data_IF_949566012432
#
_entry.id   IF_949566012432
#
_cell.length_a   1.000
_cell.length_b   1.000
_cell.length_c   1.000
_cell.angle_alpha   90.00
_cell.angle_beta   90.00
_cell.angle_gamma   90.00
#
_symmetry.space_group_name_H-M   'P 1'
#
loop_
_entity.id
_entity.type
_entity.pdbx_description
1 polymer ?
#
# COMPACT_ATOMS: atom_id res chain seq x y z
N UNK A 1 -31.69 3.12 -11.80
CA UNK A 1 -31.76 3.16 -10.40
C UNK A 1 -30.73 3.42 -10.33
N UNK A 2 -29.83 4.03 -9.40
CA UNK A 2 -28.75 3.83 -8.49
C UNK A 2 -28.23 3.11 -7.98
N UNK A 3 -27.14 2.39 -8.81
CA UNK A 3 -26.10 1.49 -7.85
C UNK A 3 -25.99 1.41 -6.31
N UNK A 4 -26.16 0.57 -5.48
CA UNK A 4 -26.20 0.42 -4.07
C UNK A 4 -24.75 0.00 -4.51
N UNK A 5 -23.92 0.74 -3.39
CA UNK A 5 -22.13 0.29 -2.87
C UNK A 5 -22.19 -0.07 -1.53
N UNK A 6 -21.74 -1.20 -1.56
CA UNK A 6 -20.98 -2.13 -0.41
C UNK A 6 -20.52 -1.48 0.40
N UNK A 7 -20.76 -2.07 1.86
CA UNK A 7 -20.04 -0.92 2.65
C UNK A 7 -18.77 -0.81 2.71
N UNK A 8 -17.92 -1.80 2.22
CA UNK A 8 -15.98 -2.09 1.72
C UNK A 8 -16.09 -0.92 0.58
N UNK A 9 -16.54 -0.53 -0.60
CA UNK A 9 -16.58 0.37 -1.69
C UNK A 9 -16.65 1.96 -0.65
N UNK A 10 -17.85 2.26 -0.09
CA UNK A 10 -17.95 3.25 0.68
C UNK A 10 -16.94 3.77 1.17
N UNK A 11 -16.39 2.22 2.18
CA UNK A 11 -14.81 3.31 3.33
C UNK A 11 -13.80 3.06 2.45
N UNK A 12 -13.99 2.11 1.46
CA UNK A 12 -12.70 3.00 0.30
C UNK A 12 -12.24 3.68 -0.53
N UNK A 13 -13.82 4.57 -0.71
CA UNK A 13 -13.73 5.80 -1.26
C UNK A 13 -13.97 7.17 0.01
N UNK A 14 -13.90 6.53 0.99
CA UNK A 14 -13.75 7.62 2.18
C UNK A 14 -12.16 7.87 2.45
N UNK A 15 -11.22 6.12 2.21
CA UNK A 15 -9.72 6.22 2.25
C UNK A 15 -9.20 7.07 1.27
N UNK A 16 -9.59 6.88 0.30
CA UNK A 16 -9.03 7.70 -0.85
C UNK A 16 -9.16 8.97 -0.83
N UNK A 17 -10.56 9.65 0.00
CA UNK A 17 -10.78 11.08 0.24
C UNK A 17 -9.92 11.70 1.13
N UNK A 18 -9.35 10.93 2.49
CA UNK A 18 -8.64 11.32 3.48
C UNK A 18 -6.75 11.30 2.65
N UNK A 19 -6.96 10.09 1.86
CA UNK A 19 -5.47 10.21 1.54
C UNK A 19 -5.32 11.94 0.67
N UNK A 20 -6.65 11.66 -0.66
CA UNK A 20 -6.31 12.68 -1.22
C UNK A 20 -6.02 14.41 -0.72
N UNK A 21 -6.66 14.44 0.49
CA UNK A 21 -6.78 15.39 1.22
C UNK A 21 -5.66 15.57 1.51
N UNK A 22 -4.80 14.55 2.57
CA UNK A 22 -4.07 14.58 2.83
C UNK A 22 -2.45 14.70 2.28
N UNK A 23 -2.86 13.69 1.13
CA UNK A 23 -1.54 14.58 0.30
C UNK A 23 -1.36 16.49 -0.10
N UNK A 24 -2.88 16.54 -0.25
CA UNK A 24 -2.89 18.58 -0.68
C UNK A 24 -1.78 18.96 0.30
N UNK A 25 -2.66 18.59 1.71
CA UNK A 25 -1.62 19.30 2.56
C UNK A 25 -0.80 18.86 3.34
N UNK A 26 -0.21 17.84 2.82
CA UNK A 26 1.22 17.54 3.03
C UNK A 26 1.94 18.06 2.04
N UNK A 27 1.61 18.24 0.92
CA UNK A 27 2.26 18.97 0.21
C UNK A 27 2.94 20.72 0.23
N UNK A 28 1.67 21.32 1.05
CA UNK A 28 1.45 22.33 1.03
C UNK A 28 2.54 22.83 2.43
N UNK A 29 2.04 21.50 3.73
CA UNK A 29 2.91 22.05 4.78
C UNK A 29 4.19 21.69 4.42
N UNK A 30 4.72 20.84 3.51
CA UNK A 30 6.22 20.51 3.58
C UNK A 30 6.66 21.53 2.59
N UNK A 31 5.90 22.03 1.75
CA UNK A 31 6.55 23.05 0.55
C UNK A 31 6.84 24.57 1.21
N UNK A 32 5.80 24.75 2.09
CA UNK A 32 5.24 26.23 3.18
C UNK A 32 7.43 26.15 3.86
N UNK A 33 7.23 24.98 4.79
CA UNK A 33 8.34 24.52 5.83
C UNK A 33 10.04 25.03 4.81
N UNK A 34 10.18 24.16 3.40
CA UNK A 34 11.28 24.44 3.15
C UNK A 34 11.34 25.40 2.35
N UNK A 35 10.73 26.26 1.96
CA UNK A 35 10.79 27.68 1.27
C UNK A 35 11.10 28.56 2.71
N UNK A 36 10.42 28.46 3.94
CA UNK A 36 10.85 28.90 5.05
C UNK A 36 12.17 28.22 5.36
N UNK A 37 12.45 27.38 5.63
CA UNK A 37 14.11 26.93 5.66
C UNK A 37 14.84 27.91 4.59
N UNK A 38 14.46 27.80 3.07
CA UNK A 38 15.21 28.49 2.10
C UNK A 38 15.49 30.30 2.46
N UNK A 39 14.34 30.60 2.55
CA UNK A 39 14.27 32.10 2.99
C UNK A 39 15.16 32.53 4.12
N UNK A 40 14.70 31.74 5.31
CA UNK A 40 15.66 32.30 6.78
C UNK A 40 17.52 31.87 6.42
N UNK A 41 17.55 31.12 5.24
CA UNK A 41 19.11 30.96 5.15
C UNK A 41 19.61 31.72 3.80
N UNK A 42 18.68 32.89 3.29
CA UNK A 42 19.01 33.91 2.57
C UNK A 42 18.87 35.25 3.17
N UNK A 43 18.56 35.69 4.52
CA UNK A 43 17.97 36.41 5.19
C UNK A 43 19.46 37.59 4.83
N UNK A 44 20.67 36.76 5.29
CA UNK A 44 22.02 37.90 5.20
C UNK A 44 22.36 38.57 4.34
N UNK A 45 22.00 38.34 2.87
CA UNK A 45 21.94 38.50 1.27
C UNK A 45 21.60 39.78 1.26
N UNK A 46 20.81 40.32 2.22
CA UNK A 46 19.61 41.56 2.40
C UNK A 46 20.80 42.91 2.49
N UNK A 47 21.88 42.58 3.58
CA UNK A 47 22.40 43.54 3.79
C UNK A 47 24.46 43.33 3.68
N UNK A 48 24.13 42.16 2.76
CA UNK A 48 25.51 41.60 2.10
C UNK A 48 26.51 42.98 1.23
N UNK A 49 27.30 42.99 1.31
CA UNK A 49 28.43 43.56 0.37
C UNK A 49 28.91 42.82 -0.23
N UNK A 50 29.50 43.29 -1.57
CA UNK A 50 29.78 43.07 -2.29
C UNK A 50 31.57 43.03 -2.79
N UNK A 51 31.71 41.55 -3.44
CA UNK A 51 33.37 41.87 -3.41
C UNK A 51 33.52 40.95 -4.72
N UNK A 52 35.05 41.22 -5.48
CA UNK A 52 34.99 40.71 -6.73
C UNK A 52 36.14 39.72 -6.66
N UNK A 53 35.81 37.95 -6.87
CA UNK A 53 36.68 36.95 -6.80
C UNK A 53 36.95 36.82 -7.93
N UNK A 54 38.24 36.22 -8.06
CA UNK A 54 38.91 35.14 -8.79
C UNK A 54 39.11 33.94 -8.69
N UNK A 55 38.87 33.70 -10.14
CA UNK A 55 38.52 32.12 -10.38
C UNK A 55 40.03 31.71 -10.26
N UNK A 56 40.51 31.02 -9.48
CA UNK A 56 41.76 29.46 -9.14
C UNK A 56 42.09 29.04 -10.02
N UNK A 57 41.20 27.62 -9.86
CA UNK A 57 40.78 26.91 -10.92
C UNK A 57 39.58 26.34 -11.18
N UNK A 58 39.55 25.29 -11.62
CA UNK A 58 37.80 24.35 -12.68
C UNK A 58 38.28 23.00 -12.50
N UNK A 59 37.78 22.51 -11.59
CA UNK A 59 37.96 20.86 -11.03
C UNK A 59 37.09 19.91 -11.98
N UNK A 60 37.12 18.92 -12.81
CA UNK A 60 36.13 18.24 -12.88
C UNK A 60 36.80 16.59 -12.42
N UNK A 61 35.48 16.00 -11.77
CA UNK A 61 35.65 14.76 -10.97
C UNK A 61 34.23 14.12 -11.51
N UNK A 62 34.90 12.86 -11.68
CA UNK A 62 33.45 11.51 -12.02
C UNK A 62 33.25 11.00 -10.84
N UNK A 63 32.42 11.07 -10.34
CA UNK A 63 31.37 10.15 -8.98
C UNK A 63 30.96 8.94 -9.59
N UNK A 64 31.61 7.75 -9.72
CA UNK A 64 31.24 6.39 -9.82
C UNK A 64 29.96 6.05 -8.35
N UNK A 65 29.12 5.64 -9.17
CA UNK A 65 28.20 5.21 -8.03
C UNK A 65 27.33 4.51 -9.05
N UNK A 66 26.86 3.15 -7.88
CA UNK A 66 25.86 2.27 -8.33
C UNK A 66 24.44 2.73 -7.88
N UNK A 67 23.40 2.28 -9.29
CA UNK A 67 21.90 2.05 -8.85
C UNK A 67 21.65 1.52 -8.19
N UNK A 68 20.24 1.14 -7.93
CA UNK A 68 19.08 0.37 -7.34
C UNK A 68 19.44 -1.15 -7.85
N UNK A 69 19.65 -0.95 -9.26
CA UNK A 69 19.38 -2.52 -10.28
C UNK A 69 21.18 -2.91 -10.17
N UNK A 70 22.00 -2.24 -9.42
CA UNK A 70 23.52 -2.66 -8.96
C UNK A 70 24.65 -2.31 -10.43
N UNK A 71 23.57 -1.38 -11.38
CA UNK A 71 24.78 -1.21 -12.30
C UNK A 71 25.63 0.04 -12.12
N UNK A 72 26.75 0.13 -12.38
CA UNK A 72 27.83 1.29 -12.42
C UNK A 72 27.29 2.68 -13.12
N UNK A 73 27.08 3.70 -12.93
CA UNK A 73 26.50 5.10 -13.28
C UNK A 73 28.20 6.15 -12.97
N UNK A 74 28.02 7.23 -13.98
CA UNK A 74 29.04 8.33 -13.40
C UNK A 74 28.21 9.31 -13.41
N UNK A 75 29.02 10.09 -12.94
CA UNK A 75 28.31 11.62 -12.53
C UNK A 75 29.64 12.00 -12.78
N UNK A 76 29.45 13.65 -13.20
CA UNK A 76 30.39 14.18 -13.35
C UNK A 76 30.23 15.68 -12.74
N UNK A 77 31.40 15.85 -11.82
CA UNK A 77 31.21 16.90 -11.49
C UNK A 77 32.06 18.39 -11.55
N UNK A 78 31.58 19.20 -11.69
CA UNK A 78 32.38 20.37 -12.09
C UNK A 78 32.76 21.58 -11.04
N UNK A 79 34.15 21.28 -10.35
CA UNK A 79 34.46 22.41 -8.80
C UNK A 79 34.74 23.63 -9.60
N UNK A 80 34.36 24.75 -8.80
CA UNK A 80 34.95 26.32 -8.97
C UNK A 80 35.62 26.36 -7.82
N UNK A 81 37.34 26.56 -7.44
CA UNK A 81 37.75 27.31 -6.81
C UNK A 81 37.84 28.68 -6.87
N UNK A 82 37.67 29.56 -5.87
CA UNK A 82 37.92 31.10 -5.91
C UNK A 82 38.14 31.98 -4.70
N UNK A 83 38.58 32.86 -4.90
CA UNK A 83 39.56 33.47 -4.07
C UNK A 83 39.07 34.81 -3.63
N UNK A 84 38.71 35.61 -2.66
CA UNK A 84 38.15 37.25 -2.81
C UNK A 84 39.54 38.18 -1.47
N UNK A 85 39.34 38.86 -1.49
CA UNK A 85 39.58 40.10 -0.52
C UNK A 85 38.73 40.95 0.08
N UNK A 86 38.16 40.96 1.41
CA UNK A 86 37.16 41.35 2.24
C UNK A 86 37.70 41.83 3.61
N UNK A 87 37.26 42.91 3.74
CA UNK A 87 38.06 43.47 5.33
C UNK A 87 39.17 42.76 5.35
N UNK A 88 40.13 42.93 4.76
CA UNK A 88 41.46 42.86 4.87
C UNK A 88 41.57 41.45 4.68
N UNK A 89 40.81 40.55 4.97
CA UNK A 89 41.24 39.34 5.22
C UNK A 89 41.09 38.65 3.55
N UNK A 90 41.82 37.99 3.29
CA UNK A 90 41.74 36.69 1.99
C UNK A 90 41.04 35.14 1.73
N UNK A 91 39.90 35.34 1.62
CA UNK A 91 38.71 34.38 1.99
C UNK A 91 38.83 33.57 0.44
N UNK A 92 38.78 32.18 0.49
CA UNK A 92 38.80 31.48 -0.54
C UNK A 92 38.09 30.10 0.07
N UNK A 93 37.38 29.70 -1.52
CA UNK A 93 36.27 28.46 -1.64
C UNK A 93 35.78 27.73 -2.56
N UNK A 94 35.20 27.09 -2.31
CA UNK A 94 35.42 25.56 -3.36
C UNK A 94 33.64 25.32 -3.51
N UNK A 95 33.09 25.31 -4.78
CA UNK A 95 32.06 25.29 -5.12
C UNK A 95 31.25 24.47 -5.98
N UNK A 96 30.19 23.89 -6.20
CA UNK A 96 30.01 22.86 -7.42
C UNK A 96 28.72 23.79 -8.16
N UNK A 97 29.30 23.43 -9.81
CA UNK A 97 29.07 24.38 -10.59
C UNK A 97 28.24 23.48 -11.73
N UNK A 98 27.97 22.43 -11.36
CA UNK A 98 27.87 21.37 -12.81
C UNK A 98 26.55 21.60 -13.45
N UNK A 99 25.61 22.05 -12.72
CA UNK A 99 24.55 22.51 -13.28
C UNK A 99 24.77 24.49 -13.90
N UNK A 100 25.31 24.50 -14.10
CA UNK A 100 25.89 26.01 -14.18
C UNK A 100 26.70 26.33 -14.98
N UNK A 101 27.24 25.51 -16.23
CA UNK A 101 28.32 25.41 -17.07
C UNK A 101 28.69 26.56 -17.88
N UNK A 102 27.94 27.79 -17.87
CA UNK A 102 28.22 28.86 -18.25
C UNK A 102 29.09 29.82 -17.47
N UNK A 103 29.35 29.61 -16.21
CA UNK A 103 30.33 30.70 -14.84
C UNK A 103 31.82 29.36 -15.39
N UNK A 104 32.11 29.55 -16.62
CA UNK A 104 33.89 28.96 -16.69
C UNK A 104 34.60 29.87 -18.03
N UNK A 105 35.74 30.97 -17.70
CA UNK A 105 36.66 31.28 -18.03
C UNK A 105 37.80 31.10 -17.07
N UNK A 106 39.02 31.02 -16.65
CA UNK A 106 39.92 30.81 -15.79
C UNK A 106 40.78 32.38 -15.74
N UNK A 107 40.73 32.85 -14.79
CA UNK A 107 41.09 33.92 -14.71
C UNK A 107 39.62 35.34 -14.60
N UNK A 108 38.04 34.84 -15.13
CA UNK A 108 37.24 35.24 -15.15
C UNK A 108 36.93 35.98 -13.63
N UNK A 109 36.79 37.24 -13.61
CA UNK A 109 36.28 37.95 -12.76
C UNK A 109 34.69 37.37 -12.03
N UNK A 110 34.49 37.27 -10.87
CA UNK A 110 32.74 36.72 -10.34
C UNK A 110 32.75 37.09 -8.97
N UNK A 111 31.41 38.10 -9.22
CA UNK A 111 30.95 38.73 -7.87
C UNK A 111 30.34 37.69 -6.90
N UNK A 112 30.96 38.11 -5.76
CA UNK A 112 30.67 37.33 -4.07
C UNK A 112 30.12 38.17 -3.44
N UNK A 113 28.42 37.65 -2.71
CA UNK A 113 27.96 38.23 -1.61
C UNK A 113 28.72 37.65 -0.19
N UNK A 114 29.01 39.27 0.43
CA UNK A 114 29.85 38.38 1.54
C UNK A 114 29.11 38.99 2.68
N UNK A 115 28.46 38.82 4.43
CA UNK A 115 28.03 39.45 5.25
C UNK A 115 29.02 40.24 5.92
N UNK A 116 28.87 41.77 5.77
CA UNK A 116 29.38 42.46 6.54
C UNK A 116 30.35 42.30 8.32
N UNK A 117 31.38 42.33 8.41
CA UNK A 117 32.00 41.32 9.91
C UNK A 117 32.17 40.03 9.72
N UNK A 118 31.79 39.54 8.85
CA UNK A 118 31.65 37.57 9.14
C UNK A 118 31.94 37.71 7.20
N UNK A 119 33.20 37.85 6.90
CA UNK A 119 33.42 37.43 5.77
C UNK A 119 33.73 35.85 5.01
N UNK A 120 33.45 35.42 6.36
CA UNK A 120 33.81 33.72 5.80
C UNK A 120 31.88 33.04 5.59
N UNK A 121 30.83 34.28 5.60
CA UNK A 121 29.47 33.93 5.12
C UNK A 121 28.96 34.84 3.87
N UNK A 122 29.56 33.65 3.04
CA UNK A 122 29.77 34.50 1.59
C UNK A 122 28.93 33.25 0.20
N UNK A 123 28.54 33.66 -0.47
CA UNK A 123 28.34 33.10 -1.76
C UNK A 123 28.39 33.83 -3.05
N UNK A 124 28.12 32.73 -4.25
CA UNK A 124 28.18 33.42 -5.62
C UNK A 124 26.74 34.18 -5.59
N UNK A 125 26.86 35.40 -6.20
CA UNK A 125 25.75 36.62 -6.67
C UNK A 125 25.13 35.84 -7.27
N UNK A 126 25.27 35.28 -8.85
CA UNK A 126 24.43 34.13 -9.16
C UNK A 126 23.90 33.13 -8.50
N UNK A 127 24.52 32.89 -7.42
CA UNK A 127 23.63 31.56 -6.77
C UNK A 127 22.53 32.29 -5.22
N UNK A 128 22.52 32.94 -5.37
CA UNK A 128 21.82 33.56 -4.57
C UNK A 128 20.61 34.27 -5.28
N UNK A 129 20.91 34.79 -6.53
CA UNK A 129 19.56 35.35 -7.76
C UNK A 129 18.64 34.02 -8.25
N UNK A 130 19.70 32.99 -8.41
CA UNK A 130 19.00 32.30 -9.02
C UNK A 130 18.30 31.28 -7.23
N UNK A 131 18.69 30.68 -6.43
CA UNK A 131 17.53 30.64 -5.14
C UNK A 131 16.69 31.93 -5.28
N UNK A 132 16.32 32.98 -5.69
CA UNK A 132 15.69 34.16 -5.23
C UNK A 132 14.61 33.82 -6.20
N UNK A 133 15.34 33.56 -7.40
CA UNK A 133 13.98 33.13 -8.96
C UNK A 133 13.73 31.74 -8.91
N UNK A 134 13.86 31.36 -8.01
CA UNK A 134 12.86 29.67 -8.10
C UNK A 134 12.45 29.80 -6.27
N UNK A 135 12.36 31.11 -5.64
CA UNK A 135 11.56 31.34 -4.41
C UNK A 135 10.21 31.21 -4.58
N UNK A 136 9.17 30.32 -5.33
CA UNK A 136 7.74 30.33 -5.54
C UNK A 136 7.35 29.18 -5.22
N UNK A 137 6.56 29.18 -4.11
CA UNK A 137 6.05 28.18 -3.37
C UNK A 137 5.84 26.96 -4.33
N UNK A 138 4.90 27.36 -6.18
CA UNK A 138 5.07 25.95 -7.00
C UNK A 138 6.50 25.23 -7.27
N UNK A 139 7.46 26.08 -7.22
CA UNK A 139 9.38 25.42 -7.26
C UNK A 139 9.33 24.28 -5.90
N UNK A 140 8.59 24.83 -4.57
CA UNK A 140 8.75 23.89 -3.57
C UNK A 140 8.44 23.28 -3.48
N UNK A 141 6.63 23.44 -4.12
CA UNK A 141 5.44 22.38 -4.10
C UNK A 141 6.03 20.98 -5.20
N UNK A 142 6.18 21.38 -6.00
CA UNK A 142 7.08 20.12 -7.17
C UNK A 142 8.30 19.30 -6.91
N UNK A 143 9.19 20.19 -6.43
CA UNK A 143 10.30 19.56 -5.57
C UNK A 143 10.13 18.58 -4.35
N UNK A 144 8.74 18.55 -3.83
CA UNK A 144 8.25 17.99 -2.50
C UNK A 144 7.25 16.36 -2.74
N UNK A 145 7.02 16.74 -4.54
CA UNK A 145 5.97 15.87 -4.54
C UNK A 145 6.24 14.55 -4.85
N UNK A 146 7.72 14.16 -5.14
CA UNK A 146 7.96 12.53 -4.47
C UNK A 146 7.89 12.26 -2.94
N UNK A 147 8.00 12.81 -2.30
CA UNK A 147 8.26 12.76 -0.36
C UNK A 147 6.76 12.39 -0.33
N UNK A 148 5.93 13.54 -0.89
CA UNK A 148 4.94 13.90 -0.20
C UNK A 148 3.75 12.95 -0.63
N UNK A 149 4.04 11.98 -1.69
CA UNK A 149 3.33 11.21 -2.77
C UNK A 149 3.43 9.72 -1.92
N UNK A 150 5.04 9.60 -1.52
CA UNK A 150 5.44 8.19 -0.98
C UNK A 150 4.34 8.12 0.31
N UNK A 151 4.52 9.60 1.23
CA UNK A 151 3.97 9.68 2.55
C UNK A 151 2.54 9.27 2.46
N UNK A 152 2.01 10.24 1.22
CA UNK A 152 0.54 9.44 1.04
C UNK A 152 0.14 8.45 0.59
N UNK A 153 0.75 7.68 0.23
CA UNK A 153 0.47 6.05 -0.14
C UNK A 153 0.58 5.49 0.55
N UNK A 154 2.04 5.95 1.69
CA UNK A 154 1.67 4.94 2.99
C UNK A 154 0.46 5.31 3.58
N UNK A 155 -0.09 6.44 3.85
CA UNK A 155 -1.60 6.73 4.67
C UNK A 155 -2.64 5.55 4.36
N UNK A 156 -2.58 5.55 2.51
CA UNK A 156 -3.26 5.06 2.22
C UNK A 156 -3.58 3.48 2.27
N UNK A 157 -2.45 2.84 2.47
CA UNK A 157 -2.00 1.49 2.65
C UNK A 157 -2.47 1.27 4.10
N UNK A 158 -2.11 2.35 5.12
CA UNK A 158 -2.49 2.54 6.41
C UNK A 158 -3.94 2.15 6.86
N UNK A 159 -4.41 3.29 6.11
CA UNK A 159 -5.86 3.49 6.15
C UNK A 159 -6.93 2.52 5.29
N UNK A 160 -6.63 2.13 4.55
CA UNK A 160 -7.03 0.82 3.19
C UNK A 160 -7.38 -0.29 4.71
N UNK A 161 -6.12 -0.73 5.53
CA UNK A 161 -5.79 -1.65 6.41
C UNK A 161 -6.59 -1.52 7.82
N UNK A 162 -6.74 -0.74 7.87
CA UNK A 162 -7.31 -0.22 9.40
C UNK A 162 -9.05 -0.37 9.08
N UNK A 163 -9.22 1.15 8.23
CA UNK A 163 -10.95 0.85 8.20
C UNK A 163 -11.47 0.52 7.13
N UNK A 164 -10.98 -0.22 6.16
CA UNK A 164 -11.69 -1.23 4.78
C UNK A 164 -11.96 -2.53 5.18
N UNK A 165 -11.30 -3.10 6.45
CA UNK A 165 -11.82 -4.01 7.31
C UNK A 165 -12.73 -4.29 7.53
N UNK A 166 -13.13 -5.76 6.94
CA UNK A 166 -14.94 -5.58 6.25
C UNK A 166 -15.88 -5.27 7.93
N UNK A 167 -16.94 -4.79 8.28
CA UNK A 167 -17.87 -4.61 8.74
C UNK A 167 -18.33 -6.23 8.98
N UNK A 168 -18.02 -7.27 9.81
CA UNK A 168 -18.23 -8.83 10.35
C UNK A 168 -19.97 -8.41 10.57
N UNK A 169 -20.83 -7.75 11.17
CA UNK A 169 -21.83 -7.38 11.55
C UNK A 169 -23.28 -7.13 10.87
N UNK A 170 -23.07 -6.37 9.64
CA UNK A 170 -24.47 -6.33 8.95
C UNK A 170 -24.34 -7.43 7.82
N UNK A 171 -25.80 -7.46 7.49
CA UNK A 171 -26.32 -8.17 6.02
C UNK A 171 -26.63 -6.97 5.23
N UNK A 172 -25.72 -6.64 4.09
CA UNK A 172 -25.81 -5.35 3.13
C UNK A 172 -26.58 -5.66 2.04
N UNK A 173 -27.82 -5.22 2.44
CA UNK A 173 -29.08 -5.19 1.61
C UNK A 173 -28.68 -4.65 -0.11
N UNK A 174 -29.57 -5.64 -1.11
CA UNK A 174 -28.82 -5.56 -2.47
C UNK A 174 -27.80 -6.29 -2.98
N UNK A 175 -27.07 -7.32 -1.87
CA UNK A 175 -25.21 -8.36 -2.44
C UNK A 175 -25.88 -9.63 -2.10
N UNK A 176 -27.52 -9.99 -1.33
CA UNK A 176 -27.78 -11.34 -0.98
C UNK A 176 -29.19 -11.40 -1.84
N UNK A 177 -29.88 -12.36 -1.69
CA UNK A 177 -30.96 -12.96 -1.55
C UNK A 177 -31.04 -14.22 -1.06
N UNK A 178 -32.35 -14.46 -1.27
CA UNK A 178 -32.48 -16.03 -0.36
C UNK A 178 -32.07 -17.11 -0.23
N UNK A 179 -31.21 -17.19 -2.43
CA UNK A 179 -30.48 -18.17 -2.68
C UNK A 179 -29.21 -17.56 -3.50
N UNK A 180 -29.00 -16.38 -3.77
CA UNK A 180 -27.93 -15.98 -4.31
C UNK A 180 -26.97 -14.68 -3.58
N UNK A 181 -25.66 -15.00 -3.48
CA UNK A 181 -24.96 -13.81 -2.79
C UNK A 181 -23.80 -13.24 -4.12
N UNK A 182 -23.68 -11.97 -3.96
CA UNK A 182 -22.57 -11.23 -5.08
C UNK A 182 -21.80 -10.16 -4.06
N UNK A 183 -20.23 -11.05 -4.15
CA UNK A 183 -19.23 -10.19 -3.69
C UNK A 183 -18.60 -9.14 -4.65
N UNK A 184 -18.51 -8.41 -4.54
CA UNK A 184 -18.57 -7.38 -5.61
C UNK A 184 -16.96 -6.83 -5.10
N UNK A 185 -16.34 -7.36 -3.68
CA UNK A 185 -15.02 -6.66 -3.37
C UNK A 185 -14.19 -7.21 -4.15
N UNK A 186 -14.19 -9.07 -3.92
CA UNK A 186 -13.52 -9.93 -4.46
C UNK A 186 -14.21 -10.56 -5.75
N UNK A 187 -15.33 -9.86 -6.47
CA UNK A 187 -15.58 -10.05 -7.55
C UNK A 187 -16.19 -11.27 -8.06
N UNK A 188 -17.02 -12.08 -7.32
CA UNK A 188 -17.14 -13.15 -6.92
C UNK A 188 -19.10 -13.33 -7.06
N UNK A 189 -19.60 -14.90 -7.42
CA UNK A 189 -21.25 -15.18 -7.04
C UNK A 189 -21.03 -16.13 -6.84
N UNK A 190 -22.13 -16.64 -6.00
CA UNK A 190 -22.76 -17.98 -5.48
C UNK A 190 -23.63 -17.81 -5.09
N UNK A 191 -24.51 -19.31 -6.19
CA UNK A 191 -26.25 -18.84 -6.32
C UNK A 191 -25.85 -20.63 -5.82
N UNK A 192 -27.95 -20.53 -5.60
CA UNK A 192 -28.02 -22.05 -5.42
C UNK A 192 -29.00 -21.99 -6.50
N UNK A 193 -29.09 -22.82 -7.52
CA UNK A 193 -30.30 -22.84 -8.96
C UNK A 193 -29.57 -24.27 -9.41
N UNK A 194 -31.49 -24.57 -9.79
CA UNK A 194 -31.92 -25.99 -9.99
C UNK A 194 -30.99 -27.04 -9.36
N UNK A 195 -30.69 -26.77 -7.81
CA UNK A 195 -29.91 -28.02 -6.98
C UNK A 195 -28.65 -28.04 -7.36
N UNK A 196 -28.18 -27.26 -8.07
CA UNK A 196 -26.58 -27.06 -7.89
C UNK A 196 -26.09 -25.75 -7.47
N UNK A 197 -25.16 -25.97 -6.97
CA UNK A 197 -24.41 -24.72 -6.13
C UNK A 197 -23.07 -23.73 -7.67
N UNK A 198 -24.12 -22.73 -7.83
CA UNK A 198 -23.22 -22.27 -9.17
C UNK A 198 -22.74 -21.13 -8.49
N UNK A 199 -21.10 -21.08 -9.41
CA UNK A 199 -20.00 -20.43 -8.73
C UNK A 199 -19.64 -19.75 -9.49
N UNK A 200 -19.28 -18.40 -9.61
CA UNK A 200 -18.34 -17.65 -11.01
C UNK A 200 -17.86 -16.57 -10.60
N UNK A 201 -16.30 -16.17 -11.42
CA UNK A 201 -15.93 -14.80 -10.91
C UNK A 201 -16.46 -13.85 -11.71
N UNK A 202 -15.90 -12.40 -11.64
CA UNK A 202 -16.43 -11.51 -12.39
C UNK A 202 -15.36 -10.57 -12.93
N UNK A 203 -15.50 -10.74 -14.18
CA UNK A 203 -14.35 -9.57 -14.92
C UNK A 203 -14.42 -8.23 -14.32
N UNK A 204 -13.38 -7.64 -13.84
CA UNK A 204 -13.63 -6.41 -13.35
C UNK A 204 -13.88 -5.09 -14.47
N UNK A 205 -13.95 -5.24 -15.48
CA UNK A 205 -14.44 -3.92 -16.30
C UNK A 205 -15.96 -4.37 -16.71
N UNK A 206 -16.54 -5.54 -16.02
CA UNK A 206 -18.46 -5.57 -15.94
C UNK A 206 -18.87 -5.98 -14.84
N UNK A 207 -17.89 -5.37 -13.59
CA UNK A 207 -18.41 -5.44 -12.17
C UNK A 207 -19.61 -4.65 -12.10
N UNK A 208 -19.78 -3.38 -12.67
CA UNK A 208 -20.46 -2.41 -12.30
C UNK A 208 -21.86 -2.82 -13.18
N UNK A 209 -21.92 -3.61 -13.92
CA UNK A 209 -23.12 -3.89 -15.12
C UNK A 209 -23.47 -5.33 -14.13
N UNK A 210 -22.46 -6.27 -14.01
CA UNK A 210 -23.47 -7.36 -12.72
C UNK A 210 -23.69 -7.05 -11.65
N UNK A 211 -22.91 -6.07 -11.00
CA UNK A 211 -23.93 -5.49 -9.21
C UNK A 211 -25.21 -4.85 -9.77
N UNK A 212 -25.42 -4.26 -10.94
CA UNK A 212 -26.44 -3.36 -10.89
C UNK A 212 -27.87 -4.06 -11.64
N UNK A 213 -27.04 -5.43 -12.82
CA UNK A 213 -28.24 -6.97 -12.38
C UNK A 213 -28.71 -7.62 -11.53
N UNK A 214 -27.60 -7.60 -10.93
CA UNK A 214 -27.92 -8.61 -9.40
C UNK A 214 -28.89 -7.92 -8.20
N UNK A 215 -28.72 -6.32 -8.25
CA UNK A 215 -29.33 -5.54 -7.41
C UNK A 215 -30.90 -5.26 -8.09
N UNK A 216 -31.18 -5.30 -9.53
CA UNK A 216 -32.18 -5.46 -10.00
C UNK A 216 -33.47 -6.85 -10.21
N UNK A 217 -32.15 -7.69 -9.40
CA UNK A 217 -32.93 -9.17 -9.04
C UNK A 217 -32.98 -10.25 -10.70
N UNK A 218 -31.84 -9.74 -11.39
CA UNK A 218 -32.10 -10.08 -12.93
C UNK A 218 -31.50 -11.79 -12.30
N UNK A 219 -31.92 -12.74 -13.16
CA UNK A 219 -31.65 -14.48 -13.46
C UNK A 219 -29.84 -14.49 -13.07
N UNK A 220 -29.84 -15.85 -12.73
CA UNK A 220 -28.13 -15.95 -13.04
C UNK A 220 -27.87 -16.50 -13.78
N UNK A 221 -28.15 -17.14 -15.07
CA UNK A 221 -28.35 -17.26 -16.10
C UNK A 221 -27.84 -15.89 -17.18
N UNK A 222 -28.46 -14.27 -16.51
CA UNK A 222 -28.21 -13.24 -17.21
C UNK A 222 -27.10 -12.94 -16.30
N UNK A 223 -26.92 -12.96 -14.75
CA UNK A 223 -25.00 -12.43 -14.54
C UNK A 223 -24.06 -13.60 -15.15
N UNK A 224 -24.51 -14.59 -15.47
CA UNK A 224 -23.39 -15.38 -16.09
C UNK A 224 -23.12 -14.81 -17.14
N UNK A 225 -24.13 -14.48 -18.40
CA UNK A 225 -23.34 -13.71 -19.50
C UNK A 225 -22.70 -12.39 -19.42
N UNK A 226 -23.27 -11.70 -18.56
CA UNK A 226 -22.84 -10.45 -18.52
C UNK A 226 -21.43 -10.38 -17.64
N UNK A 227 -21.28 -11.32 -16.74
CA UNK A 227 -19.40 -11.52 -15.71
C UNK A 227 -18.43 -11.41 -16.70
N UNK A 228 -18.61 -12.06 -17.75
CA UNK A 228 -17.46 -12.53 -18.76
C UNK A 228 -16.56 -13.08 -18.03
N UNK A 229 -16.85 -14.12 -17.37
CA UNK A 229 -16.59 -14.87 -16.34
C UNK A 229 -15.23 -15.76 -16.97
N UNK A 230 -14.16 -15.81 -16.24
CA UNK A 230 -12.93 -16.90 -16.64
C UNK A 230 -13.28 -18.50 -16.47
N UNK A 231 -14.37 -18.99 -15.37
CA UNK A 231 -14.49 -20.23 -14.90
C UNK A 231 -15.78 -20.31 -13.94
N UNK A 232 -16.72 -21.09 -14.21
CA UNK A 232 -18.08 -21.26 -13.90
C UNK A 232 -17.92 -22.72 -13.23
N UNK A 233 -18.29 -22.76 -11.95
CA UNK A 233 -18.05 -24.05 -11.16
C UNK A 233 -19.58 -24.49 -10.87
N UNK A 234 -19.87 -25.19 -11.33
CA UNK A 234 -21.06 -26.29 -10.67
C UNK A 234 -21.38 -27.52 -10.02
N UNK A 235 -21.60 -27.08 -8.89
CA UNK A 235 -21.24 -28.46 -7.79
C UNK A 235 -22.79 -28.78 -7.57
N UNK A 236 -23.05 -29.95 -7.58
CA UNK A 236 -24.45 -30.74 -7.68
C UNK A 236 -24.43 -30.80 -6.10
N UNK A 237 -25.58 -30.41 -5.18
CA UNK A 237 -25.56 -30.10 -4.14
C UNK A 237 -25.87 -31.62 -3.13
N UNK A 238 -25.88 -32.57 -3.82
CA UNK A 238 -26.38 -34.40 -3.44
C UNK A 238 -24.60 -34.77 -3.41
N UNK A 239 -24.39 -34.08 -4.20
CA UNK A 239 -22.73 -34.82 -4.15
C UNK A 239 -21.36 -34.07 -3.33
N UNK A 240 -21.94 -33.26 -2.49
CA UNK A 240 -20.88 -32.52 -1.69
C UNK A 240 -20.57 -33.43 -0.58
N UNK A 241 -19.21 -33.72 -0.54
CA UNK A 241 -19.05 -34.21 0.74
C UNK A 241 -18.95 -33.70 2.02
N UNK A 242 -18.08 -32.62 1.78
CA UNK A 242 -17.81 -31.61 3.04
C UNK A 242 -17.88 -30.97 3.00
N UNK A 243 -18.56 -29.42 3.70
CA UNK A 243 -18.69 -28.30 4.00
C UNK A 243 -17.57 -27.97 5.25
N UNK A 244 -16.81 -26.60 5.38
CA UNK A 244 -15.98 -26.36 5.86
C UNK A 244 -15.91 -24.75 6.34
N UNK A 245 -15.88 -24.48 7.22
CA UNK A 245 -15.68 -22.61 7.21
C UNK A 245 -14.96 -22.38 8.58
N UNK A 246 -14.46 -21.46 8.40
CA UNK A 246 -13.57 -20.33 9.71
C UNK A 246 -14.44 -19.36 10.26
N UNK A 247 -14.82 -18.89 11.58
CA UNK A 247 -15.25 -18.80 12.39
C UNK A 247 -15.30 -16.91 11.75
N UNK A 248 -14.01 -16.42 11.84
CA UNK A 248 -13.68 -15.16 11.30
C UNK A 248 -13.58 -14.95 9.86
N UNK A 249 -13.34 -16.25 8.91
CA UNK A 249 -13.03 -15.79 7.48
C UNK A 249 -14.95 -15.96 6.46
N UNK A 250 -14.59 -15.10 6.00
CA UNK A 250 -15.83 -14.99 4.46
C UNK A 250 -16.33 -16.18 3.87
N UNK A 251 -15.04 -17.05 3.94
CA UNK A 251 -14.83 -17.97 3.15
C UNK A 251 -15.72 -19.27 3.38
N UNK A 252 -16.44 -19.88 2.83
CA UNK A 252 -17.14 -21.60 3.19
C UNK A 252 -16.18 -22.02 1.65
N UNK A 253 -15.56 -23.52 2.68
CA UNK A 253 -15.41 -24.65 1.65
C UNK A 253 -16.25 -25.95 1.12
N UNK A 254 -16.44 -26.18 0.19
CA UNK A 254 -16.89 -27.13 -0.17
C UNK A 254 -16.08 -28.29 -0.90
N UNK A 255 -15.92 -29.47 -0.72
CA UNK A 255 -15.87 -30.73 -1.33
C UNK A 255 -16.34 -31.42 -1.68
N UNK A 256 -15.93 -31.35 -2.97
CA UNK A 256 -17.10 -32.80 -4.40
C UNK A 256 -16.13 -33.09 -4.94
N UNK A 257 -15.75 -34.31 -5.08
CA UNK A 257 -15.17 -35.21 -6.04
C UNK A 257 -13.52 -35.22 -5.59
N UNK A 258 -13.13 -34.84 -4.61
CA UNK A 258 -11.74 -34.99 -3.28
C UNK A 258 -11.49 -33.75 -3.95
N UNK A 259 -12.11 -32.59 -5.01
CA UNK A 259 -11.76 -31.42 -5.06
C UNK A 259 -12.24 -30.26 -3.64
N UNK A 260 -11.31 -29.35 -3.35
CA UNK A 260 -11.73 -28.40 -2.13
C UNK A 260 -12.20 -26.88 -3.50
N UNK A 261 -13.32 -26.56 -3.17
CA UNK A 261 -13.96 -25.04 -4.02
C UNK A 261 -13.71 -24.38 -2.57
N UNK A 262 -13.50 -22.98 -2.90
CA UNK A 262 -13.74 -21.44 -2.13
C UNK A 262 -15.03 -21.04 -2.53
N UNK A 263 -15.86 -20.79 -1.61
CA UNK A 263 -17.13 -20.06 -2.17
C UNK A 263 -16.31 -18.80 -0.87
N UNK A 264 -16.34 -17.35 -1.96
CA UNK A 264 -16.28 -16.34 -1.23
C UNK A 264 -18.01 -15.43 -1.43
N UNK A 265 -17.41 -14.38 0.39
CA UNK A 265 -19.01 -13.59 0.61
C UNK A 265 -18.65 -12.70 1.16
N UNK A 266 -19.23 -11.57 0.76
CA UNK A 266 -19.01 -10.29 1.10
C UNK A 266 -18.90 -9.90 2.67
N UNK A 267 -18.93 -10.75 3.39
CA UNK A 267 -18.80 -10.90 4.94
C UNK A 267 -18.88 -11.99 5.80
N UNK A 268 -18.88 -12.10 7.05
CA UNK A 268 -18.87 -13.15 7.54
C UNK A 268 -20.56 -13.42 7.87
N UNK A 269 -21.33 -12.39 7.99
CA UNK A 269 -22.61 -12.66 8.15
C UNK A 269 -23.41 -12.84 7.11
N UNK A 270 -22.98 -12.39 5.65
CA UNK A 270 -23.45 -12.79 4.50
C UNK A 270 -23.37 -14.80 3.81
N UNK A 271 -22.07 -14.61 4.51
CA UNK A 271 -21.29 -16.59 4.90
C UNK A 271 -22.70 -17.19 5.60
N UNK A 272 -22.87 -16.77 6.62
CA UNK A 272 -23.55 -17.05 7.95
C UNK A 272 -24.74 -17.48 7.05
N UNK A 273 -25.42 -16.39 6.73
CA UNK A 273 -26.55 -16.66 6.01
C UNK A 273 -26.72 -18.06 4.72
N UNK A 274 -25.97 -17.54 3.80
CA UNK A 274 -25.48 -18.36 2.56
C UNK A 274 -24.95 -19.95 3.41
N UNK A 275 -24.47 -20.02 4.18
CA UNK A 275 -23.99 -21.48 4.97
C UNK A 275 -25.39 -22.48 5.20
N UNK A 276 -26.52 -21.30 6.43
CA UNK A 276 -27.78 -21.64 6.69
C UNK A 276 -28.73 -22.10 5.47
N UNK A 277 -28.41 -22.09 4.42
CA UNK A 277 -29.33 -21.90 3.04
C UNK A 277 -28.62 -23.12 2.16
N UNK A 278 -27.61 -22.98 2.23
CA UNK A 278 -26.68 -24.27 1.35
C UNK A 278 -27.30 -25.60 2.54
N UNK A 279 -26.49 -25.60 4.06
CA UNK A 279 -27.11 -26.82 4.82
C UNK A 279 -28.43 -27.15 4.46
N UNK A 280 -29.36 -26.50 4.65
CA UNK A 280 -30.55 -26.49 4.49
C UNK A 280 -31.06 -27.53 3.09
N UNK A 281 -30.47 -27.06 1.50
CA UNK A 281 -30.60 -27.75 0.48
C UNK A 281 -29.66 -28.96 0.47
N UNK A 282 -28.60 -29.27 0.94
CA UNK A 282 -27.92 -30.33 0.77
C UNK A 282 -28.59 -31.57 1.52
N UNK A 283 -29.16 -32.85 0.80
CA UNK A 283 -29.89 -33.70 1.07
C UNK A 283 -29.61 -34.37 2.12
N UNK A 284 -27.91 -34.66 2.81
CA UNK A 284 -27.70 -35.36 3.96
C UNK A 284 -27.17 -35.37 5.65
N UNK A 285 -27.51 -36.34 6.37
CA UNK A 285 -27.53 -35.86 7.52
C UNK A 285 -26.13 -35.76 7.82
N UNK A 286 -25.27 -34.42 8.14
CA UNK A 286 -24.04 -34.51 7.77
C UNK A 286 -23.92 -34.10 9.69
N UNK A 287 -22.65 -35.06 9.97
CA UNK A 287 -22.14 -34.91 11.05
C UNK A 287 -21.13 -33.72 11.57
N UNK A 288 -21.73 -32.67 12.28
CA UNK A 288 -20.77 -31.71 12.95
C UNK A 288 -19.65 -31.80 13.29
N UNK A 289 -18.79 -31.45 13.10
CA UNK A 289 -17.40 -31.41 13.80
C UNK A 289 -16.68 -30.07 14.42
N UNK A 290 -16.87 -29.81 15.42
CA UNK A 290 -16.38 -28.71 15.92
C UNK A 290 -14.65 -28.45 15.72
N UNK A 291 -13.61 -27.72 15.47
CA UNK A 291 -12.30 -27.82 16.06
C UNK A 291 -12.10 -26.28 16.51
N UNK A 292 -11.52 -26.17 17.25
CA UNK A 292 -10.79 -24.89 18.25
C UNK A 292 -9.42 -24.89 17.93
N UNK A 293 -8.46 -24.04 17.23
CA UNK A 293 -7.39 -23.67 17.67
C UNK A 293 -6.98 -22.48 18.61
N UNK A 294 -5.69 -23.04 19.60
CA UNK A 294 -5.77 -21.78 20.13
C UNK A 294 -5.06 -20.43 19.65
N UNK A 295 -4.98 -19.61 20.45
CA UNK A 295 -4.67 -18.32 20.01
C UNK A 295 -2.78 -18.04 19.77
N UNK A 296 -2.19 -18.82 20.24
CA UNK A 296 -1.00 -19.09 19.60
C UNK A 296 -0.53 -19.51 18.45
N UNK A 297 -1.29 -21.09 18.55
CA UNK A 297 -1.21 -21.43 16.69
C UNK A 297 -1.66 -20.71 16.01
N UNK A 298 -2.86 -19.81 15.74
CA UNK A 298 -3.32 -19.41 14.99
C UNK A 298 -2.00 -18.62 14.80
N UNK A 299 -1.23 -17.47 15.50
CA UNK A 299 -0.68 -16.38 15.19
C UNK A 299 0.67 -17.25 14.94
N UNK A 300 1.11 -18.17 14.93
CA UNK A 300 2.68 -18.38 14.52
C UNK A 300 3.18 -17.92 13.31
N UNK A 301 2.55 -18.21 12.38
CA UNK A 301 2.99 -17.32 11.04
C UNK A 301 3.44 -16.26 11.44
N UNK A 302 2.58 -15.19 11.85
CA UNK A 302 2.87 -13.75 12.33
C UNK A 302 4.20 -13.36 12.88
N UNK A 303 4.32 -14.02 13.73
CA UNK A 303 5.28 -14.25 15.01
C UNK A 303 6.55 -14.89 14.01
N UNK A 304 6.30 -15.68 13.09
CA UNK A 304 7.91 -16.05 12.12
C UNK A 304 8.28 -14.81 11.63
N UNK A 305 6.94 -14.08 11.04
CA UNK A 305 7.55 -13.27 10.03
C UNK A 305 7.77 -12.00 10.15
N UNK A 306 7.57 -11.83 11.74
CA UNK A 306 7.96 -10.37 13.01
C UNK A 306 9.79 -10.63 12.95
N UNK A 307 9.88 -11.88 13.35
CA UNK A 307 11.21 -12.45 13.69
C UNK A 307 12.41 -12.28 12.76
N UNK A 308 11.57 -12.56 11.49
CA UNK A 308 12.23 -12.62 10.10
C UNK A 308 12.37 -11.24 9.94
N UNK A 309 11.91 -10.18 9.76
CA UNK A 309 11.65 -8.95 9.35
C UNK A 309 12.63 -8.06 10.25
N UNK A 310 12.75 -8.50 11.98
CA UNK A 310 13.49 -8.01 13.05
C UNK A 310 14.76 -8.35 12.48
N UNK A 311 15.05 -9.40 12.36
CA UNK A 311 16.26 -9.72 11.88
C UNK A 311 16.95 -9.07 10.84
N UNK A 312 16.32 -9.18 9.57
CA UNK A 312 16.56 -8.48 8.18
C UNK A 312 17.23 -7.09 8.86
N UNK A 313 16.21 -6.52 9.34
CA UNK A 313 16.67 -5.21 10.16
C UNK A 313 17.67 -5.00 10.80
N UNK A 314 17.92 -6.22 11.51
CA UNK A 314 19.17 -5.88 12.70
C UNK A 314 20.42 -5.88 11.43
N UNK A 315 20.94 -6.57 10.65
CA UNK A 315 21.75 -6.94 9.10
C UNK A 315 21.89 -5.30 8.16
N UNK A 316 21.22 -4.10 8.10
CA UNK A 316 21.04 -3.09 7.08
C UNK A 316 21.86 -1.71 8.14
N UNK A 317 22.89 -1.64 7.77
CA UNK A 317 23.27 -0.51 8.43
C UNK A 317 22.54 1.00 7.64
N UNK A 318 21.83 0.99 7.08
CA UNK A 318 21.22 2.80 6.45
C UNK A 318 20.23 3.23 7.39
N UNK A 319 19.24 4.12 7.58
CA UNK A 319 18.41 4.38 8.18
C UNK A 319 16.99 4.86 7.30
N UNK A 320 17.64 4.85 5.92
CA UNK A 320 16.36 4.44 4.95
C UNK A 320 15.28 3.41 4.88
N UNK A 321 16.47 2.50 5.06
CA UNK A 321 16.02 0.85 5.29
C UNK A 321 15.32 0.59 6.30
N UNK A 322 15.89 1.19 7.61
CA UNK A 322 14.82 0.77 8.80
C UNK A 322 13.58 1.14 8.76
N UNK A 323 13.62 2.35 8.11
CA UNK A 323 11.73 3.52 8.12
C UNK A 323 11.34 2.33 7.37
N UNK A 324 12.00 1.75 6.07
CA UNK A 324 10.94 0.71 5.26
C UNK A 324 10.41 -0.53 6.20
N UNK A 325 11.31 -0.84 6.16
CA UNK A 325 11.33 -2.17 7.34
C UNK A 325 10.68 -1.92 8.73
N UNK A 326 10.43 -0.67 9.04
CA UNK A 326 9.21 -0.38 10.18
C UNK A 326 8.00 -0.48 9.69
N UNK A 327 7.48 0.56 8.15
CA UNK A 327 6.37 0.51 8.22
C UNK A 327 5.83 -0.50 7.55
N UNK A 328 7.17 -1.61 6.39
CA UNK A 328 6.00 -2.81 6.31
C UNK A 328 5.71 -4.20 7.62
N UNK A 329 6.38 -3.46 8.85
CA UNK A 329 6.63 -4.53 10.28
C UNK A 329 5.23 -3.37 10.70
N UNK A 330 4.71 -2.26 10.74
CA UNK A 330 3.53 -1.83 10.96
C UNK A 330 2.22 -2.21 10.04
N UNK A 331 2.53 -1.83 9.35
CA UNK A 331 0.60 -2.51 8.38
C UNK A 331 0.99 -3.65 8.27
N UNK A 332 1.91 -4.85 7.72
CA UNK A 332 1.34 -6.08 7.64
C UNK A 332 1.67 -6.89 8.56
N UNK A 333 2.75 -6.99 9.66
CA UNK A 333 2.42 -8.13 10.82
C UNK A 333 2.01 -7.80 11.82
N UNK A 334 1.90 -6.54 12.20
CA UNK A 334 1.47 -6.35 13.68
C UNK A 334 -0.08 -6.45 13.35
N UNK A 335 -0.50 -5.81 12.91
CA UNK A 335 -2.25 -6.20 12.67
C UNK A 335 -3.03 -7.15 12.50
N UNK A 336 -2.31 -7.96 11.43
CA UNK A 336 -2.53 -9.26 11.58
C UNK A 336 -2.48 -10.10 12.54
N UNK A 337 -1.05 -9.74 13.64
CA UNK A 337 -0.47 -10.64 14.82
C UNK A 337 -1.52 -10.42 15.67
N UNK A 338 -1.80 -9.02 15.93
CA UNK A 338 -3.18 -8.21 16.67
C UNK A 338 -4.56 -9.56 16.47
N UNK A 339 -5.22 -9.22 15.49
CA UNK A 339 -6.06 -9.65 15.23
C UNK A 339 -6.33 -11.22 15.25
N UNK A 340 -5.28 -11.93 15.45
CA UNK A 340 -5.18 -13.13 15.38
C UNK A 340 -4.73 -13.82 17.14
N UNK A 341 -4.18 -12.75 18.04
CA UNK A 341 -4.19 -13.38 19.30
C UNK A 341 -5.48 -12.32 19.92
N UNK A 342 -6.19 -11.99 19.55
CA UNK A 342 -7.45 -11.08 20.27
C UNK A 342 -8.34 -12.14 20.20
N UNK A 343 -8.58 -13.19 18.87
CA UNK A 343 -9.96 -13.89 18.73
C UNK A 343 -9.62 -15.23 18.84
N UNK A 344 -9.83 -16.04 19.15
CA UNK A 344 -9.50 -17.46 19.10
C UNK A 344 -10.25 -18.36 17.66
N UNK A 345 -9.59 -18.79 16.96
CA UNK A 345 -9.57 -19.71 15.77
C UNK A 345 -10.27 -20.80 15.76
N UNK A 346 -11.86 -20.27 15.35
CA UNK A 346 -12.67 -21.93 15.34
C UNK A 346 -13.17 -22.20 14.14
N UNK A 347 -12.78 -23.26 13.71
CA UNK A 347 -12.80 -24.11 12.31
C UNK A 347 -14.36 -24.69 12.24
N UNK A 348 -15.28 -24.75 12.15
CA UNK A 348 -16.18 -26.06 11.48
C UNK A 348 -16.91 -26.59 10.53
N UNK A 349 -16.78 -27.94 10.24
CA UNK A 349 -16.77 -28.67 9.51
C UNK A 349 -18.44 -29.64 9.53
N UNK A 350 -18.53 -30.09 8.38
CA UNK A 350 -19.82 -30.67 8.24
C UNK A 350 -19.41 -31.72 7.15
N UNK A 351 -19.03 -32.85 7.30
CA UNK A 351 -18.85 -34.14 6.69
C UNK A 351 -20.36 -35.43 6.62
N UNK A 352 -20.22 -36.08 5.70
CA UNK A 352 -20.94 -37.12 5.50
C UNK A 352 -20.21 -38.51 5.69
N UNK A 353 -20.64 -39.08 6.78
CA UNK A 353 -19.85 -40.26 7.26
C UNK A 353 -18.73 -40.59 6.43
N UNK A 354 -17.64 -40.80 6.65
CA UNK A 354 -16.71 -42.25 6.30
C UNK A 354 -16.95 -42.88 7.55
N UNK A 355 -16.89 -44.22 7.25
CA UNK A 355 -17.52 -45.32 8.05
C UNK A 355 -16.08 -45.34 8.60
N UNK A 356 -15.91 -45.39 10.13
CA UNK A 356 -14.49 -45.43 10.63
C UNK A 356 -13.74 -46.11 10.69
N UNK A 357 -12.74 -45.60 10.08
CA UNK A 357 -11.09 -46.57 10.25
C UNK A 357 -11.16 -47.30 11.57
N UNK A 358 -11.94 -48.51 11.96
CA UNK A 358 -12.11 -49.10 13.08
C UNK A 358 -10.56 -49.83 13.18
N UNK A 359 -9.44 -49.62 13.77
CA UNK A 359 -9.09 -50.37 14.55
C UNK A 359 -7.84 -51.45 13.54
N UNK A 360 -6.95 -50.88 12.91
CA UNK A 360 -5.80 -51.86 12.61
C UNK A 360 -4.49 -51.91 13.55
N UNK A 361 -4.27 -52.52 14.44
CA UNK A 361 -3.71 -52.95 15.66
C UNK A 361 -2.28 -53.20 15.17
N UNK A 362 -1.15 -52.71 15.27
CA UNK A 362 -0.07 -53.30 15.63
C UNK A 362 0.29 -53.09 17.02
N UNK A 363 -0.17 -54.15 18.18
CA UNK A 363 0.79 -54.73 19.00
C UNK A 363 2.23 -55.64 18.66
N UNK A 364 3.07 -55.29 18.77
CA UNK A 364 4.30 -56.08 18.48
C UNK A 364 5.56 -55.57 19.00
#
# INVERSE_FOLDING_TARGET
MSIIKSPGQKRKTLVQIITAVFFVLAVLLISSLTRFVSHESLKWTSNADTATATVLSITEETEEYRNLKGRKRYRDHVWLAYEFQAEGKTVSDRIDVSNFFELSGLGEELTVLYQPGNPEEHALEYQVKSKQRNDSLTSYAISTLPFSGGAAYFMYLLLGFVLVRESKKKLPEGFYTESSWLDVDDKYVVAIDQGNLVCFDINKKCLRDVQGAFQSGRSINDLVHLSKHSKITLLPLGEITQISTDHNSDVIYATHDDELHSLEFLNVKVKTHALKRILAAVPQAKIYVKRERTRLEAARFSLISLLILCAGAWFIDHYVMYIIVAMILFVWTLPTLFSRLWDPHVTRSWSVEAVPESTATSSS
#
